data_IF_489381899671
#
_entry.id   IF_489381899671
#
_cell.length_a   1.000
_cell.length_b   1.000
_cell.length_c   1.000
_cell.angle_alpha   90.00
_cell.angle_beta   90.00
_cell.angle_gamma   90.00
#
_symmetry.space_group_name_H-M   'P 1'
#
loop_
_entity.id
_entity.type
_entity.pdbx_description
1 polymer ?
#
# COMPACT_ATOMS: atom_id res chain seq x y z
N UNK A 1 -14.38 5.85 7.11
CA UNK A 1 -14.84 5.15 5.76
C UNK A 1 -13.79 5.98 4.73
N UNK A 2 -12.79 5.46 4.67
CA UNK A 2 -12.11 6.04 3.40
C UNK A 2 -12.77 5.12 2.07
N UNK A 3 -13.41 5.80 1.15
CA UNK A 3 -13.85 5.47 -0.11
C UNK A 3 -12.29 5.83 -0.72
N UNK A 4 -12.47 4.80 -1.83
CA UNK A 4 -11.12 4.52 -2.64
C UNK A 4 -11.40 4.73 -4.08
N UNK A 5 -10.73 5.03 -5.60
CA UNK A 5 -10.86 5.22 -6.56
C UNK A 5 -9.88 4.14 -7.03
N UNK A 6 -9.65 3.86 -8.70
CA UNK A 6 -8.45 3.57 -9.14
C UNK A 6 -8.97 3.73 -10.32
N UNK A 7 -7.27 3.84 -10.89
CA UNK A 7 -7.20 4.24 -12.36
C UNK A 7 -6.68 3.39 -13.35
N UNK A 8 -7.33 2.62 -14.59
CA UNK A 8 -6.42 1.84 -15.10
C UNK A 8 -5.95 2.37 -16.30
N UNK A 9 -4.78 1.66 -16.65
CA UNK A 9 -4.19 1.79 -17.88
C UNK A 9 -3.82 1.01 -18.63
N UNK A 10 -3.86 0.99 -20.07
CA UNK A 10 -3.95 -0.58 -21.27
C UNK A 10 -2.45 -0.78 -21.23
N UNK A 11 -2.36 -2.14 -21.47
CA UNK A 11 -1.16 -2.61 -21.34
C UNK A 11 -0.42 -2.04 -22.65
N UNK A 12 1.16 -1.75 -22.61
CA UNK A 12 2.07 -1.23 -23.40
C UNK A 12 1.58 -2.41 -24.94
N UNK A 13 1.42 -1.92 -25.93
CA UNK A 13 1.67 -2.65 -27.22
C UNK A 13 3.00 -3.07 -27.29
N UNK A 14 3.42 -3.72 -28.14
CA UNK A 14 4.63 -5.03 -28.32
C UNK A 14 5.65 -3.90 -29.07
N UNK A 15 5.46 -2.51 -29.05
CA UNK A 15 6.40 -1.61 -29.92
C UNK A 15 7.08 -0.41 -28.23
N UNK A 16 8.38 -1.28 -28.88
CA UNK A 16 9.57 -0.44 -28.02
C UNK A 16 9.37 0.87 -28.01
N UNK A 17 9.06 1.47 -28.95
CA UNK A 17 9.03 3.09 -28.94
C UNK A 17 8.20 3.40 -28.15
N UNK A 18 7.05 2.82 -27.73
CA UNK A 18 6.26 3.58 -26.71
C UNK A 18 6.76 3.03 -25.61
N UNK A 19 7.64 2.71 -25.27
CA UNK A 19 8.93 2.17 -23.47
C UNK A 19 9.84 3.39 -23.24
N UNK A 20 9.92 4.36 -24.35
CA UNK A 20 10.96 4.96 -24.39
C UNK A 20 10.33 6.81 -24.03
N UNK A 21 10.20 6.83 -22.82
CA UNK A 21 10.92 8.52 -22.34
C UNK A 21 10.85 8.29 -20.98
N UNK A 22 10.14 7.64 -20.43
CA UNK A 22 10.37 7.47 -18.66
C UNK A 22 10.47 6.13 -17.89
N UNK A 23 11.00 6.54 -16.92
CA UNK A 23 11.56 4.92 -17.09
C UNK A 23 10.99 4.26 -15.74
N UNK A 24 9.87 4.94 -15.50
CA UNK A 24 8.52 4.45 -14.49
C UNK A 24 8.01 3.18 -15.60
N UNK A 25 8.11 1.80 -15.64
CA UNK A 25 7.41 0.74 -15.32
C UNK A 25 5.96 1.07 -15.39
N UNK A 26 5.43 1.11 -16.72
CA UNK A 26 3.82 1.87 -16.29
C UNK A 26 3.07 1.31 -16.17
N UNK A 27 2.82 1.73 -14.52
CA UNK A 27 1.52 1.37 -13.62
C UNK A 27 0.36 0.52 -14.59
N UNK A 28 0.14 -0.41 -14.21
CA UNK A 28 -1.57 -0.57 -15.09
C UNK A 28 -2.68 -0.60 -14.14
N UNK A 29 -2.70 -0.86 -12.57
CA UNK A 29 -3.33 0.10 -11.80
C UNK A 29 -3.01 0.66 -10.91
N UNK A 30 -3.41 2.05 -10.61
CA UNK A 30 -3.24 3.10 -9.61
C UNK A 30 -4.34 3.06 -8.73
N UNK A 31 -4.87 3.12 -7.56
CA UNK A 31 -5.21 2.92 -6.55
C UNK A 31 -5.08 3.84 -5.63
N UNK A 32 -6.20 4.89 -5.16
CA UNK A 32 -5.72 6.20 -4.54
C UNK A 32 -7.19 6.73 -3.78
N UNK A 33 -7.06 7.14 -2.28
CA UNK A 33 -8.45 7.97 -2.00
C UNK A 33 -9.18 8.43 -2.73
N UNK A 34 -10.61 8.66 -2.59
CA UNK A 34 -11.59 9.46 -3.32
C UNK A 34 -11.64 10.79 -2.36
N UNK A 35 -12.11 11.23 -3.28
CA UNK A 35 -12.57 12.64 -2.93
C UNK A 35 -11.90 14.10 -3.02
N UNK A 36 -10.33 13.71 -3.43
CA UNK A 36 -9.83 14.82 -3.83
C UNK A 36 -9.58 15.02 -5.40
N UNK A 37 -10.49 15.78 -5.38
CA UNK A 37 -10.67 16.87 -7.05
C UNK A 37 -9.14 16.95 -7.34
N UNK A 38 -8.19 16.37 -8.14
CA UNK A 38 -7.11 16.60 -8.43
C UNK A 38 -7.78 18.03 -9.15
N UNK A 39 -7.50 19.81 -8.49
CA UNK A 39 -7.82 20.76 -9.04
C UNK A 39 -7.03 21.01 -10.46
N UNK A 40 -6.69 20.02 -11.33
CA UNK A 40 -5.85 20.17 -12.56
C UNK A 40 -7.38 19.67 -13.36
N UNK A 41 -7.44 21.06 -14.06
CA UNK A 41 -8.74 21.21 -14.61
C UNK A 41 -8.73 20.43 -16.24
N UNK A 42 -7.52 19.19 -16.16
CA UNK A 42 -7.53 18.38 -17.10
C UNK A 42 -8.20 16.93 -17.38
N UNK A 43 -8.69 16.43 -18.42
CA UNK A 43 -9.25 15.38 -18.45
C UNK A 43 -8.14 14.32 -17.48
N UNK A 44 -8.62 13.40 -17.17
CA UNK A 44 -8.36 12.30 -16.50
C UNK A 44 -8.05 11.50 -17.74
N UNK A 45 -6.55 10.97 -17.80
CA UNK A 45 -5.95 10.27 -19.74
C UNK A 45 -6.31 9.11 -19.20
N UNK A 46 -7.26 8.79 -18.43
CA UNK A 46 -7.79 6.95 -18.30
C UNK A 46 -9.00 7.08 -17.32
N UNK A 47 -9.92 6.13 -17.79
CA UNK A 47 -11.43 5.67 -16.89
C UNK A 47 -10.99 5.53 -15.15
N UNK A 48 -11.62 6.59 -14.59
CA UNK A 48 -11.44 6.22 -12.96
C UNK A 48 -12.93 5.31 -12.44
N UNK A 49 -12.08 4.14 -12.11
CA UNK A 49 -13.45 2.96 -11.48
C UNK A 49 -13.90 3.09 -10.18
N UNK A 50 -15.01 2.91 -9.64
CA UNK A 50 -14.89 3.32 -7.87
C UNK A 50 -14.44 1.48 -7.63
N UNK A 51 -13.47 1.87 -6.24
CA UNK A 51 -13.50 -0.06 -5.57
C UNK A 51 -14.71 -0.45 -5.32
N UNK A 52 -15.71 0.12 -4.74
CA UNK A 52 -16.76 -0.71 -4.29
C UNK A 52 -17.57 -1.76 -5.60
N UNK A 53 -17.22 -1.47 -6.64
CA UNK A 53 -17.84 -1.59 -8.10
C UNK A 53 -16.88 -3.01 -8.60
N UNK A 54 -15.87 -3.38 -8.16
CA UNK A 54 -15.24 -4.30 -8.67
C UNK A 54 -14.54 -5.44 -7.49
N UNK A 55 -14.03 -6.76 -7.65
CA UNK A 55 -13.63 -7.22 -6.81
C UNK A 55 -11.90 -7.84 -7.64
N UNK A 56 -11.08 -7.68 -6.23
CA UNK A 56 -9.55 -8.17 -7.11
C UNK A 56 -9.94 -8.97 -8.00
N UNK A 57 -10.73 -10.09 -7.75
CA UNK A 57 -11.07 -11.36 -9.16
C UNK A 57 -11.06 -10.76 -10.50
N UNK A 58 -11.98 -9.18 -10.33
CA UNK A 58 -12.70 -9.07 -11.77
C UNK A 58 -11.19 -8.34 -12.75
N UNK A 59 -10.22 -7.74 -11.76
CA UNK A 59 -9.01 -7.53 -12.25
C UNK A 59 -8.11 -8.22 -12.28
N UNK A 60 -7.70 -9.32 -12.15
CA UNK A 60 -6.40 -10.49 -12.21
C UNK A 60 -6.78 -11.51 -12.62
N UNK A 61 -8.20 -11.51 -12.83
CA UNK A 61 -9.01 -12.72 -13.61
C UNK A 61 -9.27 -12.40 -15.22
N UNK A 62 -9.90 -10.73 -14.99
CA UNK A 62 -10.09 -10.28 -16.10
C UNK A 62 -8.98 -10.65 -17.54
N UNK A 63 -9.51 -10.86 -18.91
CA UNK A 63 -9.13 -10.92 -19.84
C UNK A 63 -7.93 -9.87 -20.36
N UNK A 64 -8.30 -8.54 -20.27
CA UNK A 64 -8.15 -7.48 -20.19
C UNK A 64 -6.83 -7.06 -19.99
N UNK A 65 -6.54 -7.79 -18.08
CA UNK A 65 -5.59 -7.38 -17.45
C UNK A 65 -4.35 -8.02 -17.45
N UNK A 66 -4.51 -9.61 -18.08
CA UNK A 66 -3.17 -10.72 -18.31
C UNK A 66 -2.21 -10.61 -17.08
N UNK A 67 -3.06 -11.98 -16.24
CA UNK A 67 -2.68 -11.83 -15.05
C UNK A 67 -0.76 -11.83 -14.88
N UNK A 68 0.27 -11.88 -16.03
CA UNK A 68 1.51 -12.02 -15.85
C UNK A 68 2.20 -10.40 -16.19
N UNK A 69 1.44 -9.41 -16.37
CA UNK A 69 1.51 -7.81 -16.90
C UNK A 69 0.71 -6.99 -16.35
N UNK A 70 0.39 -6.91 -14.72
CA UNK A 70 -0.58 -5.98 -13.89
C UNK A 70 0.57 -5.52 -12.98
N UNK A 71 1.33 -4.68 -13.21
CA UNK A 71 1.42 -3.68 -11.78
C UNK A 71 0.66 -3.10 -11.35
N UNK A 72 0.54 -3.19 -9.79
CA UNK A 72 -0.27 -2.29 -8.79
C UNK A 72 0.45 -1.41 -7.93
N UNK A 73 -0.03 -0.28 -8.41
CA UNK A 73 0.38 0.60 -7.26
C UNK A 73 -0.66 1.47 -6.61
N UNK A 74 -0.53 1.66 -5.27
CA UNK A 74 -1.74 2.42 -4.22
C UNK A 74 -0.98 3.45 -3.42
N UNK A 75 -1.29 4.19 -3.56
CA UNK A 75 -1.47 6.13 -3.22
C UNK A 75 -1.73 6.08 -1.63
N UNK A 76 -1.32 6.29 -0.54
CA UNK A 76 -2.32 6.72 0.97
C UNK A 76 -1.92 8.11 0.90
N UNK A 77 -2.88 8.94 1.85
CA UNK A 77 -2.37 10.07 1.94
C UNK A 77 -1.54 10.90 0.67
N UNK A 78 -2.76 11.93 -0.01
CA UNK A 78 -2.43 12.50 -0.86
C UNK A 78 -1.62 13.49 -0.29
N UNK A 79 -1.60 14.38 0.96
CA UNK A 79 -0.84 15.31 1.33
C UNK A 79 0.65 14.56 1.73
N UNK A 80 1.26 13.47 1.67
CA UNK A 80 2.49 12.76 1.99
C UNK A 80 2.83 12.06 1.12
N UNK A 81 1.98 11.07 -0.15
CA UNK A 81 1.94 10.74 -1.02
C UNK A 81 2.54 9.46 -1.16
N UNK A 82 2.60 8.62 -0.05
CA UNK A 82 2.87 7.21 0.21
C UNK A 82 2.13 6.28 -0.96
N UNK A 83 3.36 5.93 -1.98
CA UNK A 83 3.41 4.74 -2.47
C UNK A 83 3.61 4.03 -2.44
N UNK A 84 2.81 2.71 -2.47
CA UNK A 84 2.85 1.34 -2.27
C UNK A 84 2.77 0.65 -3.70
N UNK A 85 3.80 0.00 -3.95
CA UNK A 85 3.80 -1.38 -5.09
C UNK A 85 3.51 -2.48 -4.51
N UNK A 86 2.35 -3.56 -5.28
CA UNK A 86 1.59 -3.98 -4.91
C UNK A 86 1.66 -5.06 -6.28
N UNK A 87 2.56 -6.36 -5.76
CA UNK A 87 2.92 -7.47 -7.04
C UNK A 87 1.70 -8.63 -6.23
N UNK A 88 1.14 -9.02 -7.43
CA UNK A 88 0.51 -10.30 -7.07
C UNK A 88 1.09 -11.67 -7.79
N UNK A 89 1.78 -12.23 -6.87
CA UNK A 89 2.27 -13.52 -6.95
C UNK A 89 1.65 -14.73 -7.63
N UNK A 90 0.20 -14.66 -7.92
CA UNK A 90 -0.50 -15.83 -8.31
C UNK A 90 -1.49 -16.04 -7.40
N UNK A 91 -1.83 -17.55 -7.17
CA UNK A 91 -2.91 -18.28 -6.61
C UNK A 91 -1.54 -19.32 -5.50
N UNK A 92 -2.13 -18.96 -4.29
CA UNK A 92 -1.72 -20.33 -3.69
C UNK A 92 -1.79 -21.37 -3.53
N UNK A 93 -0.88 -21.81 -3.64
CA UNK A 93 -1.13 -23.93 -4.07
C UNK A 93 -2.38 -24.22 -2.52
N UNK A 94 -3.24 -25.12 -2.81
CA UNK A 94 -4.51 -25.10 -1.73
C UNK A 94 -3.86 -26.26 -0.77
N UNK A 95 -2.82 -26.90 -0.96
CA UNK A 95 -2.39 -27.19 0.01
C UNK A 95 -1.72 -26.15 1.51
N UNK A 96 -1.19 -24.87 0.57
CA UNK A 96 -0.11 -24.25 1.53
C UNK A 96 -0.50 -23.42 2.69
N UNK A 97 -2.21 -23.27 2.80
CA UNK A 97 -3.05 -23.30 3.89
C UNK A 97 -2.69 -24.12 5.39
N UNK A 98 -3.21 -25.30 5.13
CA UNK A 98 -3.02 -26.83 5.83
C UNK A 98 -1.40 -27.06 6.43
N UNK A 99 -0.44 -26.36 4.97
CA UNK A 99 1.05 -26.73 5.51
C UNK A 99 1.27 -26.03 6.24
N UNK A 100 0.52 -24.20 6.73
CA UNK A 100 1.28 -23.50 7.19
C UNK A 100 -0.23 -22.99 8.91
N UNK A 101 -0.64 -24.67 8.97
CA UNK A 101 -1.70 -24.53 10.10
C UNK A 101 -2.68 -23.04 10.25
N UNK A 102 -2.60 -22.88 8.83
CA UNK A 102 -3.78 -21.61 8.77
C UNK A 102 -4.98 -22.10 9.08
N UNK A 103 -5.67 -21.52 9.54
CA UNK A 103 -7.45 -22.04 10.28
C UNK A 103 -8.24 -21.65 9.10
N UNK A 104 -9.06 -22.37 8.67
CA UNK A 104 -9.42 -21.91 7.50
C UNK A 104 -10.61 -20.95 7.51
N UNK A 105 -11.15 -20.27 9.09
CA UNK A 105 -11.44 -19.32 9.39
C UNK A 105 -11.08 -17.66 8.83
N UNK A 106 -9.59 -17.84 9.13
CA UNK A 106 -8.65 -16.93 8.95
C UNK A 106 -8.86 -16.18 7.19
N UNK A 107 -9.51 -15.23 6.74
CA UNK A 107 -9.23 -14.46 5.36
C UNK A 107 -8.12 -14.06 4.93
N UNK A 108 -7.45 -13.49 5.84
CA UNK A 108 -6.33 -12.62 5.49
C UNK A 108 -4.85 -13.24 6.38
N UNK A 109 -3.95 -13.30 6.34
CA UNK A 109 -3.06 -13.79 7.04
C UNK A 109 -1.11 -13.08 5.98
N UNK A 110 -0.91 -12.50 7.40
CA UNK A 110 0.55 -11.81 7.07
C UNK A 110 1.64 -12.65 7.20
N UNK A 111 2.52 -13.04 6.01
CA UNK A 111 3.69 -14.21 5.65
C UNK A 111 4.68 -13.87 6.34
N UNK A 112 5.15 -12.57 6.68
CA UNK A 112 6.69 -11.69 6.74
C UNK A 112 6.19 -10.51 6.22
N UNK A 113 7.29 -9.56 6.44
CA UNK A 113 7.87 -8.36 6.76
C UNK A 113 8.95 -7.67 7.25
N UNK A 114 9.02 -6.42 6.85
CA UNK A 114 10.30 -6.06 7.88
C UNK A 114 9.71 -4.33 7.89
N UNK A 115 10.63 -4.04 9.15
CA UNK A 115 10.86 -2.38 8.88
C UNK A 115 9.75 -1.94 9.22
N UNK A 116 9.57 -0.36 10.26
CA UNK A 116 8.51 0.16 10.91
C UNK A 116 7.75 0.49 9.96
N UNK A 117 6.33 1.07 10.27
CA UNK A 117 6.05 1.56 9.72
C UNK A 117 5.62 3.34 8.89
N UNK A 118 5.48 3.59 8.13
CA UNK A 118 6.32 5.13 7.80
C UNK A 118 4.99 5.92 9.43
N UNK A 119 5.77 7.19 9.64
CA UNK A 119 4.66 8.13 10.32
C UNK A 119 4.05 8.77 9.43
N UNK A 120 2.93 8.29 10.24
CA UNK A 120 1.30 9.40 9.41
C UNK A 120 1.50 11.02 9.77
N UNK A 121 1.64 11.81 8.59
CA UNK A 121 1.58 12.64 8.66
C UNK A 121 3.41 13.62 9.09
N UNK A 122 3.85 12.48 8.66
CA UNK A 122 5.07 12.69 8.78
C UNK A 122 6.12 13.83 7.46
N UNK A 123 5.39 14.15 6.59
CA UNK A 123 5.95 14.86 5.56
C UNK A 123 6.38 14.21 4.48
N UNK A 124 5.80 13.05 4.43
CA UNK A 124 6.36 11.94 3.09
C UNK A 124 8.06 11.41 2.87
N UNK A 125 7.86 11.22 2.22
CA UNK A 125 9.41 9.93 2.05
C UNK A 125 10.52 11.08 2.15
N UNK A 126 10.49 12.85 2.19
CA UNK A 126 12.03 13.41 2.96
C UNK A 126 11.48 13.62 4.48
N UNK A 127 10.22 13.91 4.57
CA UNK A 127 10.08 14.29 6.46
C UNK A 127 10.41 12.71 7.06
N UNK A 128 10.10 11.68 6.72
CA UNK A 128 9.88 10.61 7.37
C UNK A 128 11.58 10.07 7.63
N UNK A 129 12.57 10.58 6.39
CA UNK A 129 13.98 10.49 6.19
C UNK A 129 14.31 11.17 7.40
N UNK A 130 14.27 12.46 7.26
CA UNK A 130 14.37 13.46 8.33
C UNK A 130 13.89 13.23 9.98
N UNK A 131 13.03 12.51 10.32
CA UNK A 131 12.39 11.72 11.73
C UNK A 131 13.37 11.01 11.93
N UNK A 132 13.84 10.18 10.85
CA UNK A 132 14.88 8.67 11.49
C UNK A 132 15.92 9.35 11.44
N UNK A 133 16.84 10.29 10.74
CA UNK A 133 17.80 11.21 11.59
C UNK A 133 17.86 11.60 12.79
N UNK A 134 16.69 12.27 12.96
CA UNK A 134 16.69 12.95 14.75
C UNK A 134 16.71 11.59 15.42
N UNK A 135 16.25 10.61 15.28
CA UNK A 135 16.06 9.79 16.30
C UNK A 135 17.44 8.75 16.62
N UNK A 136 18.31 8.95 15.18
CA UNK A 136 19.89 8.75 15.41
C UNK A 136 20.64 9.55 16.26
N UNK A 137 20.31 10.60 16.50
CA UNK A 137 20.75 11.72 17.38
C UNK A 137 20.32 11.65 19.25
N UNK A 138 21.35 12.16 20.00
CA UNK A 138 21.30 11.83 21.45
C UNK A 138 20.15 13.22 21.88
N UNK A 139 20.13 14.03 21.10
CA UNK A 139 19.72 15.14 21.69
C UNK A 139 18.18 16.32 21.50
N UNK A 140 17.77 16.40 22.17
CA UNK A 140 15.95 17.15 22.06
C UNK A 140 16.18 17.40 20.69
N UNK A 141 14.91 17.31 20.61
CA UNK A 141 14.44 17.26 19.13
C UNK A 141 12.91 17.17 19.51
N UNK A 142 12.07 18.69 19.19
CA UNK A 142 10.32 18.51 19.35
C UNK A 142 9.78 17.04 18.46
N UNK A 143 10.38 17.17 17.34
CA UNK A 143 9.88 15.97 16.49
C UNK A 143 9.57 14.39 16.90
N UNK A 144 10.68 14.21 17.86
CA UNK A 144 10.60 13.04 18.88
C UNK A 144 9.40 13.14 19.55
N UNK A 145 9.02 14.49 20.32
CA UNK A 145 7.83 14.62 21.11
C UNK A 145 6.77 14.27 20.52
N UNK A 146 6.52 14.77 19.11
CA UNK A 146 5.89 14.96 17.89
C UNK A 146 5.23 13.15 17.64
N UNK A 147 6.62 12.42 17.50
CA UNK A 147 6.44 11.46 17.49
C UNK A 147 5.40 10.35 18.38
N UNK A 148 6.39 10.55 19.54
CA UNK A 148 5.65 10.02 20.70
C UNK A 148 4.28 9.79 20.81
N UNK A 149 3.30 10.66 21.44
CA UNK A 149 3.00 11.99 21.98
C UNK A 149 1.80 12.22 20.60
N UNK A 150 1.98 12.47 19.91
CA UNK A 150 0.62 13.07 18.39
C UNK A 150 0.64 12.40 17.59
N UNK A 151 1.57 12.14 17.08
CA UNK A 151 1.35 11.07 15.66
C UNK A 151 0.99 9.76 16.26
N UNK A 152 -0.56 9.66 14.86
CA UNK A 152 -1.36 8.75 15.26
C UNK A 152 -0.47 7.49 15.09
N UNK A 153 0.37 7.11 14.52
CA UNK A 153 0.79 6.06 14.46
C UNK A 153 2.26 5.97 15.51
N UNK A 154 2.61 6.97 16.68
CA UNK A 154 3.88 7.26 17.46
C UNK A 154 3.83 5.50 17.95
N UNK A 155 4.91 5.42 18.32
CA UNK A 155 5.30 4.80 19.24
C UNK A 155 5.71 5.53 20.69
N UNK A 156 5.53 5.10 21.99
CA UNK A 156 5.64 5.91 23.25
C UNK A 156 6.98 6.11 23.33
N UNK A 157 7.83 4.70 23.15
CA UNK A 157 9.11 4.49 23.57
C UNK A 157 9.93 5.20 22.13
N UNK A 158 9.67 5.45 21.24
CA UNK A 158 10.07 5.48 20.04
C UNK A 158 10.47 5.11 18.89
N UNK A 159 10.81 5.52 17.86
CA UNK A 159 11.25 5.35 16.80
C UNK A 159 12.09 3.99 16.83
N UNK A 160 11.67 2.43 16.24
CA UNK A 160 12.95 1.58 16.07
C UNK A 160 12.72 1.66 14.34
N UNK A 161 13.70 1.70 14.02
CA UNK A 161 13.45 1.53 12.45
C UNK A 161 13.40 0.00 11.78
N UNK A 162 13.32 -0.79 12.75
CA UNK A 162 13.51 -2.46 12.19
C UNK A 162 12.30 -2.97 13.02
N UNK A 163 11.79 -2.16 14.16
CA UNK A 163 10.42 -2.98 15.09
C UNK A 163 9.33 -3.82 13.67
N UNK A 164 9.34 -4.39 13.87
CA UNK A 164 7.96 -4.72 12.95
C UNK A 164 7.63 -6.52 13.77
N UNK A 165 6.50 -7.15 14.16
CA UNK A 165 6.59 -8.31 14.44
C UNK A 165 4.58 -9.12 13.56
N UNK A 166 5.35 -9.80 13.04
CA UNK A 166 4.75 -11.05 12.52
C UNK A 166 3.10 -11.21 13.17
N UNK A 167 3.20 -11.46 14.81
CA UNK A 167 1.94 -11.61 15.84
C UNK A 167 1.05 -10.53 15.62
N UNK A 168 1.52 -9.22 15.48
CA UNK A 168 1.25 -7.96 16.16
C UNK A 168 0.49 -7.88 14.64
N UNK A 169 1.02 -7.95 13.59
CA UNK A 169 0.36 -7.83 11.97
C UNK A 169 -0.92 -8.34 12.65
N UNK A 170 -0.47 -10.30 12.26
CA UNK A 170 -1.79 -11.06 12.57
C UNK A 170 -3.22 -10.71 13.80
N UNK A 171 -2.36 -10.21 14.55
CA UNK A 171 -3.42 -10.14 15.85
C UNK A 171 -4.81 -8.74 15.08
N UNK A 172 -3.92 -7.74 14.30
CA UNK A 172 -4.18 -6.68 14.04
C UNK A 172 -5.49 -7.27 12.50
N UNK A 173 -4.68 -8.08 11.59
CA UNK A 173 -5.12 -8.71 10.80
C UNK A 173 -6.77 -8.93 11.03
N UNK A 174 -7.01 -9.88 11.90
CA UNK A 174 -7.98 -10.74 12.58
C UNK A 174 -8.99 -9.85 13.33
N UNK A 175 -8.78 -8.60 13.90
CA UNK A 175 -10.08 -7.87 14.29
C UNK A 175 -10.52 -6.72 12.75
N UNK A 176 -9.23 -6.75 11.88
CA UNK A 176 -10.15 -5.84 10.57
C UNK A 176 -11.09 -7.10 9.71
N UNK A 177 -10.40 -8.05 9.98
CA UNK A 177 -11.01 -9.42 8.71
C UNK A 177 -11.50 -10.19 9.77
N UNK A 178 -12.57 -10.34 10.28
CA UNK A 178 -12.84 -11.22 11.65
C UNK A 178 -13.42 -12.85 10.60
N UNK A 179 -12.87 -13.95 11.88
CA UNK A 179 -13.93 -15.00 11.11
C UNK A 179 -15.73 -15.22 10.91
N UNK A 180 -16.15 -15.56 10.02
CA UNK A 180 -17.02 -15.91 9.95
C UNK A 180 -17.68 -16.81 11.20
N UNK A 181 -18.80 -16.22 11.66
CA UNK A 181 -19.45 -16.82 13.25
C UNK A 181 -20.31 -18.07 12.28
#
# INVERSE_FOLDING_TARGET
MHMYTFDVMPLPGDDPQEMSLFFWRRTLLHMSESGIDYGGDGPHRFPVKKASDYTLRDIYEGEEFNKDKIEVQYEYDMGDGWRHHIVFLGRADPSLRRVMGIPPEVKVMCLGGEGHPVAEDSGGKSGWAALKAVFKRRNRDDRKAWYKEDCGNGDPNGLDPYKWDLLDVNDDLVDVFPPDE
#
